data_IF_473290476156
#
_entry.id   IF_473290476156
#
_cell.length_a   1.000
_cell.length_b   1.000
_cell.length_c   1.000
_cell.angle_alpha   90.00
_cell.angle_beta   90.00
_cell.angle_gamma   90.00
#
_symmetry.space_group_name_H-M   'P 1'
#
loop_
_entity.id
_entity.type
_entity.pdbx_description
1 polymer ?
#
# COMPACT_ATOMS: atom_id res chain seq x y z
N UNK A 1 18.40 -5.21 28.61
CA UNK A 1 18.20 -5.60 27.47
C UNK A 1 16.67 -5.64 26.99
N UNK A 2 16.32 -4.86 25.97
CA UNK A 2 14.88 -4.55 26.07
C UNK A 2 14.48 -5.49 24.59
N UNK A 3 14.19 -6.26 24.01
CA UNK A 3 12.91 -6.15 23.23
C UNK A 3 12.47 -5.28 23.02
N UNK A 4 12.34 -4.97 21.77
CA UNK A 4 11.42 -4.40 21.15
C UNK A 4 10.13 -5.24 20.29
N UNK A 5 8.81 -4.57 20.85
CA UNK A 5 8.02 -4.93 20.52
C UNK A 5 6.63 -4.32 20.08
N UNK A 6 6.53 -4.57 18.72
CA UNK A 6 5.28 -4.13 17.78
C UNK A 6 4.06 -5.00 18.03
N UNK A 7 3.00 -4.16 18.16
CA UNK A 7 1.77 -4.52 18.41
C UNK A 7 0.95 -5.05 16.52
N UNK A 8 0.56 -4.98 15.95
CA UNK A 8 -0.03 -5.18 14.54
C UNK A 8 -1.30 -5.20 14.99
N UNK A 9 -2.51 -4.65 15.20
CA UNK A 9 -3.89 -4.39 15.38
C UNK A 9 -4.84 -4.71 13.89
N UNK A 10 -5.73 -5.13 15.04
CA UNK A 10 -7.03 -6.03 13.74
C UNK A 10 -7.34 -4.92 12.25
N UNK A 11 -7.17 -5.19 11.62
CA UNK A 11 -7.99 -3.93 10.18
C UNK A 11 -6.13 -3.24 9.48
N UNK A 12 -5.18 -3.89 10.05
CA UNK A 12 -3.98 -3.09 9.64
C UNK A 12 -3.62 -4.18 8.52
N UNK A 13 -2.80 -3.79 7.58
CA UNK A 13 -2.39 -4.86 6.45
C UNK A 13 -0.54 -4.28 6.70
N UNK A 14 0.21 -5.86 7.38
CA UNK A 14 1.38 -5.69 6.84
C UNK A 14 2.25 -6.41 6.73
N UNK A 15 3.28 -6.30 6.12
CA UNK A 15 3.90 -6.33 4.82
C UNK A 15 5.29 -6.89 5.87
N UNK A 16 6.12 -8.08 5.62
CA UNK A 16 7.55 -8.19 6.12
C UNK A 16 8.48 -8.32 5.04
N UNK A 17 9.44 -8.02 4.69
CA UNK A 17 10.24 -7.96 3.85
C UNK A 17 10.99 -8.45 4.00
N UNK A 18 11.66 -9.81 3.57
CA UNK A 18 13.20 -10.48 3.65
C UNK A 18 14.25 -9.90 2.75
N UNK A 19 15.13 -10.14 3.38
CA UNK A 19 16.61 -10.03 2.62
C UNK A 19 17.06 -10.38 1.35
N UNK A 20 16.27 -11.43 1.02
CA UNK A 20 16.26 -12.03 -0.49
C UNK A 20 15.18 -11.48 -1.97
N UNK A 21 14.40 -10.17 -1.13
CA UNK A 21 13.31 -9.67 -1.60
C UNK A 21 12.05 -10.11 -1.82
N UNK A 22 12.11 -11.07 -0.89
CA UNK A 22 10.15 -11.95 -0.44
C UNK A 22 9.63 -10.83 0.23
N UNK A 23 8.06 -10.21 0.20
CA UNK A 23 7.37 -10.30 1.32
C UNK A 23 6.73 -10.74 1.40
N UNK A 24 6.63 -11.21 2.61
CA UNK A 24 5.33 -11.98 3.68
C UNK A 24 4.29 -11.15 4.20
N UNK A 25 2.79 -11.22 3.71
CA UNK A 25 2.45 -10.71 4.50
C UNK A 25 1.97 -11.36 6.08
N UNK A 26 1.92 -10.42 6.56
CA UNK A 26 1.60 -10.82 8.02
C UNK A 26 -0.01 -10.53 8.41
N UNK A 27 -0.03 -11.36 9.73
CA UNK A 27 -1.12 -12.06 10.17
C UNK A 27 -1.97 -11.00 10.81
N UNK A 28 -2.98 -10.55 10.74
CA UNK A 28 -3.76 -9.13 11.50
C UNK A 28 -4.10 -9.91 12.87
N UNK A 29 -3.67 -8.70 13.82
CA UNK A 29 -3.58 -9.44 15.39
C UNK A 29 -2.72 -10.06 15.87
N UNK A 30 -1.05 -9.37 15.43
CA UNK A 30 -0.01 -10.22 16.05
C UNK A 30 0.88 -9.43 16.16
N UNK A 31 2.40 -10.37 17.25
CA UNK A 31 3.17 -9.65 17.95
C UNK A 31 4.34 -9.60 17.23
N UNK A 32 4.99 -8.37 16.95
CA UNK A 32 6.64 -8.76 16.62
C UNK A 32 7.46 -8.54 17.56
N UNK A 33 8.24 -9.20 18.02
CA UNK A 33 9.57 -9.13 18.76
C UNK A 33 10.43 -8.97 18.63
N UNK A 34 11.12 -8.15 18.75
CA UNK A 34 12.80 -8.00 17.75
C UNK A 34 13.72 -7.83 18.87
N UNK A 35 14.38 -8.85 19.30
CA UNK A 35 15.58 -9.04 19.85
C UNK A 35 16.66 -8.17 19.59
N UNK A 36 17.33 -7.86 20.94
CA UNK A 36 18.66 -7.22 20.24
C UNK A 36 20.22 -7.65 19.52
N UNK A 37 19.95 -9.11 18.98
CA UNK A 37 20.36 -9.54 18.55
C UNK A 37 20.17 -9.38 17.24
N UNK A 38 19.26 -8.85 17.13
CA UNK A 38 18.35 -8.79 15.47
C UNK A 38 17.22 -9.83 15.24
N UNK A 39 17.05 -10.75 16.27
CA UNK A 39 16.47 -12.00 15.79
C UNK A 39 14.89 -11.07 15.99
N UNK A 40 14.14 -11.68 14.74
CA UNK A 40 12.20 -11.46 15.03
C UNK A 40 11.92 -12.39 14.65
N UNK A 41 10.76 -12.15 15.72
CA UNK A 41 9.85 -13.51 16.32
C UNK A 41 7.93 -12.45 15.92
N UNK A 42 7.36 -13.45 15.28
CA UNK A 42 5.71 -13.37 15.23
C UNK A 42 4.84 -14.27 15.89
N UNK A 43 4.24 -13.73 16.66
CA UNK A 43 3.28 -14.60 17.54
C UNK A 43 1.99 -14.16 17.26
N UNK A 44 1.32 -15.02 16.74
CA UNK A 44 -0.22 -14.49 16.88
C UNK A 44 -0.73 -15.80 17.74
N UNK A 45 -1.53 -15.22 18.58
CA UNK A 45 -1.81 -15.68 19.64
C UNK A 45 -0.72 -17.11 20.59
N UNK A 46 -1.16 -18.06 20.41
CA UNK A 46 -0.29 -19.32 20.85
C UNK A 46 0.41 -19.31 19.87
N UNK A 47 0.33 -19.02 18.55
CA UNK A 47 1.49 -19.68 17.83
C UNK A 47 2.91 -18.43 17.89
N UNK A 48 3.94 -19.20 17.40
CA UNK A 48 4.92 -18.60 17.14
C UNK A 48 6.01 -18.53 15.98
N UNK A 49 6.64 -17.63 15.72
CA UNK A 49 7.75 -18.16 14.28
C UNK A 49 8.72 -17.18 14.21
N UNK A 50 10.24 -18.04 14.51
CA UNK A 50 10.99 -16.82 14.55
C UNK A 50 11.82 -17.21 13.46
N UNK A 51 12.19 -15.84 12.75
CA UNK A 51 13.33 -15.90 11.78
C UNK A 51 14.52 -15.66 11.80
N UNK A 52 14.91 -16.47 11.25
CA UNK A 52 16.60 -17.03 11.48
C UNK A 52 17.39 -17.08 9.99
N UNK A 53 18.64 -16.41 9.60
CA UNK A 53 18.95 -15.66 10.82
C UNK A 53 19.03 -14.00 11.33
N UNK A 54 19.45 -13.46 11.92
CA UNK A 54 19.00 -12.31 12.88
C UNK A 54 18.66 -10.47 11.31
N UNK A 55 19.69 -11.37 10.49
CA UNK A 55 19.69 -10.54 8.87
C UNK A 55 18.78 -11.19 7.43
N UNK A 56 17.85 -12.13 8.24
CA UNK A 56 16.62 -12.67 7.37
C UNK A 56 15.84 -11.92 6.90
N UNK A 57 15.61 -10.85 7.66
CA UNK A 57 14.54 -9.36 7.28
C UNK A 57 15.16 -8.59 7.51
N UNK A 58 14.54 -7.63 6.06
CA UNK A 58 14.69 -6.02 6.21
C UNK A 58 14.27 -5.05 6.98
N UNK A 59 12.83 -5.09 6.53
CA UNK A 59 11.77 -3.91 7.14
C UNK A 59 10.21 -4.65 7.19
N UNK A 60 9.85 -4.07 7.88
CA UNK A 60 8.37 -4.33 8.20
C UNK A 60 7.33 -3.13 7.66
N UNK A 61 6.51 -3.25 6.99
CA UNK A 61 5.64 -1.92 5.88
C UNK A 61 4.61 -2.10 6.79
N UNK A 62 3.95 -0.96 7.54
CA UNK A 62 2.72 -1.05 7.74
C UNK A 62 1.99 -0.35 6.40
N UNK A 63 0.80 -0.90 5.79
CA UNK A 63 -0.23 -0.16 4.48
C UNK A 63 -1.43 -0.35 5.61
N UNK A 64 -1.88 1.09 5.55
CA UNK A 64 -2.98 1.35 6.08
C UNK A 64 -3.71 1.75 4.45
N UNK A 65 -5.42 0.40 4.26
CA UNK A 65 -5.76 0.39 3.42
C UNK A 65 -6.54 1.34 3.03
N UNK A 66 -6.65 2.28 4.04
CA UNK A 66 -7.49 3.92 3.97
C UNK A 66 -6.66 5.19 3.19
N UNK A 67 -5.16 4.98 3.54
CA UNK A 67 -4.10 5.80 2.99
C UNK A 67 -3.96 5.11 1.45
N UNK A 68 -4.04 3.77 1.51
CA UNK A 68 -3.66 3.31 0.23
C UNK A 68 -4.64 3.54 -1.01
N UNK A 69 -6.09 4.21 -0.31
CA UNK A 69 -7.46 3.99 -0.77
C UNK A 69 -6.97 5.22 -2.07
N UNK A 70 -6.93 6.21 -1.28
CA UNK A 70 -6.96 7.41 -0.69
C UNK A 70 -5.55 8.22 -1.77
N UNK A 71 -4.61 7.64 -1.65
CA UNK A 71 -3.43 7.65 -2.34
C UNK A 71 -3.61 7.15 -4.10
N UNK A 72 -4.69 6.31 -4.04
CA UNK A 72 -5.11 5.39 -5.55
C UNK A 72 -5.72 6.58 -6.45
N UNK A 73 -6.98 7.19 -5.23
CA UNK A 73 -8.20 8.11 -5.47
C UNK A 73 -7.79 9.05 -6.42
N UNK A 74 -6.93 9.70 -5.34
CA UNK A 74 -5.87 11.51 -5.81
C UNK A 74 -4.94 10.96 -6.90
N UNK A 75 -4.27 9.95 -7.19
CA UNK A 75 -3.87 9.60 -8.32
C UNK A 75 -4.43 9.70 -9.76
N UNK A 76 -5.72 9.24 -9.51
CA UNK A 76 -6.51 8.91 -10.66
C UNK A 76 -7.00 10.40 -10.92
N UNK A 77 -7.88 11.17 -9.59
CA UNK A 77 -7.98 12.63 -9.93
C UNK A 77 -6.91 13.35 -10.56
N UNK A 78 -5.68 13.43 -10.54
CA UNK A 78 -4.32 14.14 -11.21
C UNK A 78 -4.11 13.53 -12.83
N UNK A 79 -4.07 12.15 -13.21
CA UNK A 79 -4.74 11.51 -13.83
C UNK A 79 -6.11 12.50 -15.23
N UNK A 80 -6.70 12.53 -14.41
CA UNK A 80 -8.34 13.12 -14.79
C UNK A 80 -7.88 14.68 -15.25
N UNK A 81 -7.36 15.51 -14.43
CA UNK A 81 -6.80 16.60 -14.62
C UNK A 81 -5.62 16.96 -15.80
N UNK A 82 -4.91 15.66 -16.42
CA UNK A 82 -4.16 16.14 -17.40
C UNK A 82 -4.84 15.74 -18.78
N UNK A 83 -6.28 15.61 -18.75
CA UNK A 83 -7.28 16.06 -20.09
C UNK A 83 -7.42 17.08 -19.66
N UNK A 84 -6.57 18.52 -20.24
CA UNK A 84 -6.68 20.54 -20.38
C UNK A 84 -7.11 19.77 -21.93
N UNK A 85 -8.43 20.83 -21.93
CA UNK A 85 -9.80 20.62 -23.10
C UNK A 85 -9.01 21.53 -24.10
N UNK A 86 -8.73 20.96 -25.21
CA UNK A 86 -8.04 21.49 -26.56
C UNK A 86 -8.34 20.78 -27.21
N UNK A 87 -9.44 19.80 -27.74
CA UNK A 87 -10.09 19.51 -29.33
C UNK A 87 -11.61 20.01 -29.77
N UNK A 88 -12.12 21.34 -28.81
CA UNK A 88 -13.60 21.64 -29.62
C UNK A 88 -13.19 22.60 -30.29
N UNK A 89 -12.54 22.68 -31.15
CA UNK A 89 -12.69 23.78 -31.60
C UNK A 89 -12.10 23.86 -33.23
N UNK A 90 -13.00 22.72 -34.35
CA UNK A 90 -12.91 22.52 -35.62
C UNK A 90 -13.56 21.88 -36.58
N UNK A 91 -15.35 21.44 -35.51
CA UNK A 91 -16.22 20.60 -36.72
C UNK A 91 -17.45 21.24 -36.06
N UNK A 92 -17.45 23.10 -36.33
CA UNK A 92 -18.83 23.50 -35.88
C UNK A 92 -19.40 24.73 -37.13
N UNK A 93 -18.68 24.33 -38.22
CA UNK A 93 -18.88 25.48 -39.50
C UNK A 93 -18.77 25.02 -40.51
N UNK A 94 -19.24 23.94 -40.87
CA UNK A 94 -20.73 23.31 -41.95
C UNK A 94 -21.32 23.02 -41.22
N UNK A 95 -22.86 23.19 -41.34
CA UNK A 95 -24.00 22.97 -40.89
C UNK A 95 -25.34 23.90 -40.37
N UNK A 96 -24.92 25.29 -40.48
CA UNK A 96 -26.32 26.14 -40.56
C UNK A 96 -26.90 26.15 -41.86
N UNK A 97 -27.60 25.44 -42.71
CA UNK A 97 -28.47 25.83 -43.00
C UNK A 97 -30.00 24.88 -42.86
N UNK A 98 -30.17 25.22 -42.22
CA UNK A 98 -31.93 24.74 -41.70
C UNK A 98 -33.06 25.47 -42.71
N UNK A 99 -33.50 24.44 -43.00
CA UNK A 99 -34.87 24.39 -43.56
C UNK A 99 -36.01 25.80 -43.70
N UNK A 100 -36.36 26.13 -44.70
CA UNK A 100 -37.65 26.52 -44.51
C UNK A 100 -38.22 26.38 -46.14
N UNK A 101 -39.61 26.03 -46.07
CA UNK A 101 -40.47 25.73 -46.82
C UNK A 101 -41.03 25.47 -47.94
#
# INVERSE_FOLDING_TARGET
MCDRVITVNAGMQSLLDLTKGKSIKLASDCKIRISDSGVLEVQRGDSSTTFYPAHAWQRIQFVDPYALAASIMAKQLEESECLAPNQINEKLTKGKECQNQ
#
